data_IF_618235588584
#
_entry.id   IF_618235588584
#
_cell.length_a   1.000
_cell.length_b   1.000
_cell.length_c   1.000
_cell.angle_alpha   90.00
_cell.angle_beta   90.00
_cell.angle_gamma   90.00
#
_symmetry.space_group_name_H-M   'P 1'
#
loop_
_entity.id
_entity.type
_entity.pdbx_description
1 polymer ?
#
# COMPACT_ATOMS: atom_id res chain seq x y z
N UNK A 1 5.86 19.33 -12.19
CA UNK A 1 4.13 19.32 -12.01
C UNK A 1 4.29 18.89 -10.60
N UNK A 2 3.78 19.94 -9.70
CA UNK A 2 3.44 19.68 -8.03
C UNK A 2 2.27 19.28 -7.86
N UNK A 3 2.24 18.04 -7.39
CA UNK A 3 0.65 16.96 -7.34
C UNK A 3 0.27 17.95 -6.08
N UNK A 4 -0.40 18.58 -5.38
CA UNK A 4 -0.75 19.29 -4.20
C UNK A 4 -1.91 18.14 -3.96
N UNK A 5 -1.63 16.80 -3.27
CA UNK A 5 -2.82 16.27 -2.63
C UNK A 5 -3.00 16.45 -0.99
N UNK A 6 -3.69 17.35 -0.79
CA UNK A 6 -4.13 18.00 0.90
C UNK A 6 -4.50 16.92 1.28
N UNK A 7 -2.94 16.18 1.82
CA UNK A 7 -2.87 15.26 2.92
C UNK A 7 -4.22 15.17 4.12
N UNK A 8 -5.40 14.35 4.17
CA UNK A 8 -5.88 13.86 5.05
C UNK A 8 -5.00 14.34 6.30
N UNK A 9 -5.78 15.48 7.03
CA UNK A 9 -5.03 16.02 7.94
C UNK A 9 -4.85 15.24 9.08
N UNK A 10 -3.62 15.00 9.80
CA UNK A 10 -3.17 14.53 10.98
C UNK A 10 -4.21 14.22 11.87
N UNK A 11 -3.98 12.24 11.50
CA UNK A 11 -4.66 11.40 11.76
C UNK A 11 -5.17 10.97 13.62
N UNK A 12 -5.51 12.00 14.81
CA UNK A 12 -5.71 11.83 15.65
C UNK A 12 -6.06 10.35 16.28
N UNK A 13 -5.26 9.75 17.26
CA UNK A 13 -5.62 8.68 17.63
C UNK A 13 -6.19 9.18 19.09
N UNK A 14 -7.79 8.37 19.13
CA UNK A 14 -8.66 9.13 20.30
C UNK A 14 -9.17 7.76 20.86
N UNK A 15 -9.06 7.33 22.16
CA UNK A 15 -9.91 6.63 23.34
C UNK A 15 -11.11 6.91 23.46
N UNK A 16 -12.06 6.79 23.61
CA UNK A 16 -13.06 6.48 23.98
C UNK A 16 -13.47 8.04 23.68
N UNK A 17 -14.13 8.68 22.58
CA UNK A 17 -14.18 10.09 22.19
C UNK A 17 -15.73 10.15 23.11
N UNK A 18 -15.70 10.85 23.86
CA UNK A 18 -16.97 11.16 24.17
C UNK A 18 -16.94 12.75 23.01
N UNK A 19 -18.33 12.39 22.32
CA UNK A 19 -18.35 12.66 21.07
C UNK A 19 -18.60 12.08 19.82
N UNK A 20 -19.66 12.52 19.19
CA UNK A 20 -20.00 12.10 17.67
C UNK A 20 -18.69 12.39 16.56
N UNK A 21 -17.66 12.23 16.82
CA UNK A 21 -16.26 12.11 16.04
C UNK A 21 -16.38 10.72 14.89
N UNK A 22 -16.92 11.51 13.94
CA UNK A 22 -16.40 10.95 12.49
C UNK A 22 -15.10 10.03 12.47
N UNK A 23 -15.12 8.38 12.71
CA UNK A 23 -13.81 7.83 12.30
C UNK A 23 -14.23 7.60 10.79
N UNK A 24 -12.13 7.65 10.47
CA UNK A 24 -11.64 7.72 8.97
C UNK A 24 -12.50 5.91 8.28
N UNK A 25 -13.21 6.13 7.06
CA UNK A 25 -13.15 4.84 6.38
C UNK A 25 -11.92 4.15 6.09
N UNK A 26 -10.61 4.41 6.36
CA UNK A 26 -9.16 4.80 6.15
C UNK A 26 -8.37 4.09 7.44
N UNK A 27 -8.66 2.59 7.23
CA UNK A 27 -8.07 2.09 8.69
C UNK A 27 -6.40 2.54 9.05
N UNK A 28 -5.78 3.34 8.60
CA UNK A 28 -4.26 3.43 8.64
C UNK A 28 -4.17 4.86 8.37
N UNK A 29 -3.27 5.60 8.64
CA UNK A 29 -2.58 7.09 8.60
C UNK A 29 -1.17 6.52 8.24
N UNK A 30 -0.99 7.43 6.94
CA UNK A 30 1.27 7.12 6.53
C UNK A 30 1.52 8.05 7.98
N UNK A 31 2.73 7.50 7.88
CA UNK A 31 3.45 7.63 9.21
C UNK A 31 4.13 9.26 9.01
N UNK A 32 4.28 10.10 7.93
CA UNK A 32 4.38 11.34 7.73
C UNK A 32 3.18 12.28 8.01
N UNK A 33 1.77 11.80 8.37
CA UNK A 33 1.51 12.50 8.87
C UNK A 33 0.41 12.13 9.67
N UNK A 34 0.67 11.72 11.17
CA UNK A 34 0.06 11.22 12.20
C UNK A 34 0.39 11.76 13.15
N UNK A 35 -0.32 12.09 14.09
CA UNK A 35 0.12 12.32 15.79
C UNK A 35 -0.61 11.62 16.70
N UNK A 36 0.20 10.81 17.20
CA UNK A 36 -0.65 9.84 18.65
C UNK A 36 -0.09 9.80 19.93
N UNK A 37 -1.07 9.55 20.57
CA UNK A 37 -0.89 10.29 22.14
C UNK A 37 0.04 9.26 22.70
N UNK A 38 1.26 9.73 23.32
CA UNK A 38 2.17 8.88 24.02
C UNK A 38 2.02 7.24 24.49
N UNK A 39 0.75 7.37 25.60
CA UNK A 39 0.26 6.45 25.78
C UNK A 39 -0.35 5.44 24.96
N UNK A 40 -1.05 5.31 23.61
CA UNK A 40 -1.04 4.48 22.75
C UNK A 40 0.01 4.31 21.74
N UNK A 41 0.64 4.83 21.89
CA UNK A 41 2.07 4.22 20.88
C UNK A 41 2.95 3.17 22.13
N UNK A 42 3.29 3.70 22.90
CA UNK A 42 3.33 2.94 24.06
C UNK A 42 3.02 1.74 24.33
N UNK A 43 1.30 1.94 25.06
CA UNK A 43 0.55 0.48 24.67
C UNK A 43 0.77 -0.53 23.45
N UNK A 44 1.25 -0.16 22.38
CA UNK A 44 1.69 -1.36 21.95
C UNK A 44 3.40 -1.91 21.00
N UNK A 45 3.89 -1.00 21.70
CA UNK A 45 5.34 -0.91 21.79
C UNK A 45 6.00 -0.34 20.08
N UNK A 46 4.96 1.21 20.10
CA UNK A 46 5.93 1.68 19.30
C UNK A 46 5.63 0.64 17.56
N UNK A 47 6.45 1.46 16.77
CA UNK A 47 6.63 0.77 15.45
C UNK A 47 7.53 -0.41 15.56
N UNK A 48 7.11 -1.36 15.12
CA UNK A 48 7.46 -2.84 14.74
C UNK A 48 8.65 -3.14 13.67
N UNK A 49 9.98 -3.00 14.11
CA UNK A 49 11.35 -3.16 13.56
C UNK A 49 11.11 -4.18 12.53
N UNK A 50 10.73 -4.87 12.52
CA UNK A 50 10.20 -6.52 11.22
C UNK A 50 9.59 -5.35 10.21
N UNK A 51 9.01 -4.30 10.33
CA UNK A 51 8.71 -3.52 9.28
C UNK A 51 10.00 -2.21 8.58
N UNK A 52 10.59 -2.85 7.79
CA UNK A 52 11.89 -1.82 6.74
C UNK A 52 11.69 -0.88 6.24
N UNK A 53 10.75 -1.23 5.30
CA UNK A 53 10.73 -0.58 4.49
C UNK A 53 9.17 0.35 3.81
N UNK A 54 8.09 -1.18 4.30
CA UNK A 54 6.68 -0.29 3.95
C UNK A 54 6.11 -1.16 5.17
N UNK A 55 4.63 -0.86 4.95
CA UNK A 55 3.65 -1.65 6.30
C UNK A 55 3.80 -1.24 7.90
N UNK A 56 4.40 -0.35 8.00
CA UNK A 56 5.05 -0.49 9.72
C UNK A 56 4.02 0.81 9.99
N UNK A 57 3.42 1.86 9.13
CA UNK A 57 2.26 2.58 9.42
C UNK A 57 0.96 1.46 9.85
N UNK A 58 0.42 0.88 8.32
CA UNK A 58 -0.27 -0.08 8.90
C UNK A 58 -0.32 -1.02 9.69
N UNK A 59 0.57 -1.81 9.99
CA UNK A 59 1.09 -2.85 11.45
C UNK A 59 0.64 -1.44 12.55
N UNK A 60 1.20 -0.38 12.96
CA UNK A 60 1.05 0.27 13.57
C UNK A 60 -0.35 0.74 13.64
N UNK A 61 -1.37 1.05 12.83
CA UNK A 61 -2.54 1.78 13.11
C UNK A 61 -3.61 0.38 13.17
N UNK A 62 -3.25 -0.92 13.05
CA UNK A 62 -3.85 -2.18 12.73
C UNK A 62 -3.98 -2.46 14.55
N UNK A 63 -2.25 -2.13 15.34
CA UNK A 63 -2.54 -2.77 16.93
C UNK A 63 -3.00 -1.72 17.56
N UNK A 64 -2.74 -0.27 17.28
CA UNK A 64 -3.38 0.91 17.91
C UNK A 64 -5.18 0.68 17.75
N UNK A 65 -5.55 0.44 16.90
CA UNK A 65 -6.99 0.07 16.51
C UNK A 65 -7.83 -1.06 17.60
N UNK A 66 -7.11 -1.90 17.64
CA UNK A 66 -7.19 -3.11 18.12
C UNK A 66 -7.35 -2.90 19.67
N UNK A 67 -6.83 -1.88 20.22
CA UNK A 67 -6.96 -1.59 21.54
C UNK A 67 -7.80 -0.10 21.67
N UNK A 68 -8.84 -0.24 21.09
CA UNK A 68 -9.79 0.84 20.99
C UNK A 68 -9.47 2.18 20.85
N UNK A 69 -8.49 2.57 20.17
CA UNK A 69 -7.99 4.37 20.01
C UNK A 69 -8.93 3.72 18.52
N UNK A 70 -9.61 5.30 18.21
CA UNK A 70 -10.33 5.59 16.43
C UNK A 70 -8.86 6.47 16.05
N UNK A 71 -9.24 6.22 14.98
CA UNK A 71 -8.83 6.95 13.47
C UNK A 71 -9.19 8.62 13.12
N UNK A 72 -9.32 9.77 14.06
CA UNK A 72 -10.08 10.55 13.43
C UNK A 72 -8.69 11.66 12.52
N UNK A 73 -9.40 12.22 11.25
CA UNK A 73 -9.21 13.05 10.45
C UNK A 73 -8.78 14.66 11.34
N UNK A 74 -8.01 15.47 10.99
CA UNK A 74 -7.72 16.52 11.45
C UNK A 74 -7.30 17.50 9.87
N UNK A 75 -8.76 17.84 9.06
CA UNK A 75 -8.22 18.94 8.05
C UNK A 75 -7.35 20.38 8.06
N UNK A 76 -7.26 20.53 9.72
CA UNK A 76 -6.39 21.60 9.41
C UNK A 76 -4.95 21.50 9.60
N UNK A 77 -4.61 20.56 9.80
CA UNK A 77 -3.27 19.82 10.16
C UNK A 77 -2.91 19.17 8.62
N UNK A 78 -2.80 19.67 7.71
CA UNK A 78 -2.13 19.91 6.26
C UNK A 78 -0.77 19.60 6.54
N UNK A 79 0.00 19.01 5.31
CA UNK A 79 1.14 19.15 5.03
C UNK A 79 1.32 18.99 3.76
N UNK A 80 2.78 19.22 3.18
CA UNK A 80 3.04 19.02 1.80
C UNK A 80 4.06 17.95 1.54
N UNK A 81 3.30 16.94 1.17
CA UNK A 81 4.20 15.75 0.96
C UNK A 81 4.80 15.52 -0.47
N UNK A 82 5.94 15.38 -0.71
CA UNK A 82 6.71 15.18 -1.84
C UNK A 82 6.79 13.81 -2.25
N UNK A 83 6.13 13.40 -3.28
CA UNK A 83 6.03 12.38 -3.95
C UNK A 83 7.48 12.65 -5.01
N UNK A 84 7.51 10.96 -5.78
CA UNK A 84 8.48 11.04 -6.33
C UNK A 84 8.17 11.84 -7.53
N UNK A 85 8.62 12.63 -8.24
CA UNK A 85 8.46 13.55 -9.30
C UNK A 85 8.62 13.07 -10.79
N UNK A 86 9.57 11.76 -10.89
CA UNK A 86 9.82 11.32 -11.68
C UNK A 86 9.34 9.63 -12.06
N UNK A 87 9.24 9.21 -13.09
CA UNK A 87 9.27 7.57 -13.71
C UNK A 87 9.83 6.90 -12.88
N UNK A 88 11.02 6.77 -12.93
CA UNK A 88 12.74 6.08 -12.15
C UNK A 88 12.22 6.40 -10.61
N UNK A 89 11.51 6.95 -10.17
CA UNK A 89 11.25 7.55 -8.86
C UNK A 89 9.85 6.32 -8.30
N UNK A 90 9.08 6.38 -9.25
CA UNK A 90 8.14 5.38 -9.03
C UNK A 90 8.39 3.81 -9.04
N UNK A 91 8.79 3.62 -9.82
CA UNK A 91 9.67 2.56 -10.42
C UNK A 91 9.86 1.75 -9.07
N UNK A 92 11.22 2.48 -8.35
CA UNK A 92 12.02 2.51 -7.53
C UNK A 92 10.96 2.08 -6.40
N UNK A 93 10.25 2.98 -6.10
CA UNK A 93 8.96 2.76 -5.03
C UNK A 93 8.30 1.87 -5.11
N UNK A 94 7.76 1.46 -5.95
CA UNK A 94 7.34 0.36 -6.21
C UNK A 94 8.26 -1.23 -6.07
N UNK A 95 9.35 -1.19 -6.66
CA UNK A 95 10.12 -2.47 -5.99
C UNK A 95 10.43 -2.26 -4.48
N UNK A 96 11.13 -0.88 -3.85
CA UNK A 96 11.09 -1.30 -2.54
C UNK A 96 9.97 -1.29 -1.37
N UNK A 97 8.83 -1.34 -1.83
CA UNK A 97 7.77 -1.57 -0.92
C UNK A 97 7.05 -2.69 -0.97
N UNK A 98 7.83 -3.47 -2.12
CA UNK A 98 7.13 -5.25 -1.73
C UNK A 98 8.04 -6.03 -0.26
N UNK A 99 9.29 -5.88 -0.17
CA UNK A 99 9.46 -6.73 1.04
C UNK A 99 8.89 -6.15 2.00
N UNK A 100 7.76 -4.90 2.80
CA UNK A 100 7.06 -4.33 3.51
C UNK A 100 6.23 -5.55 3.04
N UNK A 101 5.25 -5.39 1.95
CA UNK A 101 3.98 -6.10 1.76
C UNK A 101 4.17 -7.89 1.89
N UNK A 102 5.55 -7.78 1.65
CA UNK A 102 6.03 -9.57 2.29
C UNK A 102 5.97 -9.96 3.82
N UNK A 103 6.69 -9.09 4.48
CA UNK A 103 6.83 -8.86 5.31
C UNK A 103 5.33 -9.07 6.58
N UNK A 104 4.58 -7.98 5.76
CA UNK A 104 3.06 -8.28 5.71
C UNK A 104 2.42 -8.99 6.30
N UNK A 105 2.13 -10.00 5.06
CA UNK A 105 1.34 -11.32 4.67
C UNK A 105 2.41 -11.84 5.41
N UNK A 106 3.28 -12.49 5.90
CA UNK A 106 3.74 -12.94 6.84
C UNK A 106 3.60 -12.96 8.31
N UNK A 107 3.40 -11.69 8.93
CA UNK A 107 3.32 -11.18 10.03
C UNK A 107 1.52 -11.84 10.28
N UNK A 108 0.58 -11.67 9.01
CA UNK A 108 -0.89 -11.56 8.63
C UNK A 108 -0.90 -12.32 7.48
N UNK A 109 -0.65 -13.48 8.11
CA UNK A 109 -1.20 -14.54 6.85
C UNK A 109 -2.73 -14.52 6.03
N UNK A 110 -3.75 -14.26 7.01
CA UNK A 110 -4.65 -14.33 6.67
C UNK A 110 -5.24 -13.12 5.56
N UNK A 111 -4.09 -11.83 5.55
CA UNK A 111 -4.65 -10.98 3.86
C UNK A 111 -4.23 -11.94 2.77
N UNK A 112 -3.19 -12.99 2.78
CA UNK A 112 -2.76 -13.90 1.45
C UNK A 112 -3.84 -14.01 0.72
N UNK A 113 -4.32 -13.19 -0.25
CA UNK A 113 -5.32 -13.60 -1.42
C UNK A 113 -4.25 -13.90 -2.29
N UNK A 114 -4.66 -15.54 -3.09
CA UNK A 114 -4.29 -16.54 -3.58
C UNK A 114 -4.03 -15.40 -5.19
N UNK A 115 -3.70 -14.98 -5.85
CA UNK A 115 -4.06 -14.02 -7.04
C UNK A 115 -2.79 -14.40 -7.81
N UNK A 116 -2.53 -15.26 -8.64
CA UNK A 116 -1.04 -15.40 -9.16
C UNK A 116 -1.61 -15.34 -11.14
N UNK A 117 -2.74 -14.89 -11.24
CA UNK A 117 -3.19 -14.87 -12.24
C UNK A 117 -2.76 -13.13 -12.80
N UNK A 118 -2.49 -12.52 -12.15
CA UNK A 118 -1.87 -11.08 -12.58
C UNK A 118 -0.75 -11.08 -13.10
N UNK A 119 0.61 -12.17 -13.04
CA UNK A 119 1.74 -12.43 -13.55
C UNK A 119 1.72 -12.85 -14.70
N UNK A 120 0.10 -13.19 -15.92
CA UNK A 120 -0.02 -13.61 -16.55
C UNK A 120 -0.94 -12.90 -17.45
N UNK A 121 -2.47 -12.50 -16.75
CA UNK A 121 -2.93 -12.10 -17.79
C UNK A 121 -2.42 -10.32 -18.17
N UNK A 122 -1.28 -10.20 -17.16
CA UNK A 122 -1.27 -8.39 -17.84
C UNK A 122 -0.28 -8.46 -18.84
N UNK A 123 1.04 -9.50 -19.26
CA UNK A 123 1.56 -10.04 -19.81
C UNK A 123 0.76 -10.76 -21.14
N UNK A 124 -0.64 -11.08 -21.43
CA UNK A 124 -1.24 -11.58 -22.17
C UNK A 124 -1.83 -10.66 -22.67
N UNK A 125 -2.52 -9.48 -21.83
CA UNK A 125 -2.97 -8.48 -22.35
C UNK A 125 -1.79 -7.42 -23.25
N UNK A 126 -1.53 -7.55 -22.82
CA UNK A 126 -0.28 -6.44 -23.55
C UNK A 126 0.47 -7.07 -24.52
N UNK A 127 0.74 -8.50 -24.86
CA UNK A 127 1.25 -9.11 -25.52
C UNK A 127 -0.08 -9.04 -27.16
N UNK A 128 -0.91 -9.43 -26.30
CA UNK A 128 -2.31 -9.23 -27.36
C UNK A 128 -2.53 -7.79 -28.23
N UNK A 129 -2.10 -6.82 -27.29
CA UNK A 129 -2.51 -5.71 -27.91
C UNK A 129 -0.94 -5.01 -28.75
N UNK A 130 -0.14 -5.85 -28.41
CA UNK A 130 1.30 -5.35 -29.23
C UNK A 130 0.91 -5.93 -30.58
N UNK A 131 0.70 -7.50 -31.13
CA UNK A 131 0.17 -8.06 -31.77
C UNK A 131 -1.03 -6.72 -32.86
N UNK A 132 -2.08 -6.98 -32.08
CA UNK A 132 -2.82 -5.92 -33.11
C UNK A 132 -2.15 -4.94 -33.49
N UNK A 133 -1.36 -4.19 -32.71
CA UNK A 133 -0.57 -2.56 -33.29
C UNK A 133 0.21 -3.72 -34.60
N UNK A 134 0.54 -4.55 -34.76
CA UNK A 134 1.44 -4.81 -35.46
C UNK A 134 0.38 -5.60 -36.75
N UNK A 135 -0.41 -5.54 -36.11
CA UNK A 135 -1.67 -5.63 -37.76
C UNK A 135 -2.65 -4.07 -38.26
N UNK A 136 -2.20 -3.40 -37.36
CA UNK A 136 -3.01 -1.95 -38.03
C UNK A 136 -4.68 -1.95 -37.05
N UNK A 137 -4.69 -2.92 -36.47
CA UNK A 137 -6.10 -3.20 -36.03
C UNK A 137 -6.62 -2.44 -35.17
N UNK A 138 -5.72 -0.91 -34.82
CA UNK A 138 -5.89 -0.05 -33.83
C UNK A 138 -6.62 1.01 -33.81
N UNK A 139 -8.03 1.28 -33.25
CA UNK A 139 -8.93 2.76 -33.65
C UNK A 139 -7.92 3.30 -32.13
N UNK A 140 -7.84 4.48 -32.27
CA UNK A 140 -6.99 5.51 -31.63
C UNK A 140 -7.85 5.43 -29.76
N UNK A 141 -8.25 4.70 -29.24
CA UNK A 141 -8.56 4.81 -28.22
C UNK A 141 -7.73 5.60 -27.46
N UNK A 142 -7.54 6.92 -26.65
CA UNK A 142 -7.04 7.55 -25.59
C UNK A 142 -6.37 7.24 -23.84
N UNK A 143 -6.86 5.44 -23.98
CA UNK A 143 -6.75 4.91 -22.89
C UNK A 143 -5.17 4.27 -22.80
N UNK A 144 -4.76 3.88 -23.78
CA UNK A 144 -3.76 2.82 -24.12
C UNK A 144 -2.44 3.04 -23.96
N UNK A 145 -1.65 4.36 -23.48
CA UNK A 145 -0.52 4.36 -23.19
C UNK A 145 -0.29 4.08 -21.87
N UNK A 146 -1.02 3.93 -20.81
CA UNK A 146 -1.34 3.75 -19.19
C UNK A 146 -1.42 2.35 -19.43
N UNK A 147 -1.31 1.30 -20.03
CA UNK A 147 -1.21 0.12 -19.79
C UNK A 147 0.14 -0.31 -19.65
N UNK A 148 1.02 -0.13 -20.60
CA UNK A 148 2.21 -0.12 -20.35
C UNK A 148 3.16 0.42 -19.14
N UNK A 149 2.62 1.94 -19.01
CA UNK A 149 3.65 2.62 -17.71
C UNK A 149 2.80 1.83 -16.87
N UNK A 150 1.67 1.21 -16.40
CA UNK A 150 1.25 0.42 -15.25
C UNK A 150 1.66 -0.96 -14.97
N UNK A 151 1.94 -1.96 -16.23
CA UNK A 151 2.94 -2.86 -16.30
C UNK A 151 3.92 -2.72 -15.74
N UNK A 152 4.74 -1.60 -16.37
CA UNK A 152 6.12 -1.33 -15.64
C UNK A 152 5.96 -1.36 -13.73
N UNK A 153 5.50 -0.66 -13.49
CA UNK A 153 5.34 -0.59 -12.06
C UNK A 153 4.95 -1.78 -11.49
N UNK A 154 3.91 -2.84 -11.88
CA UNK A 154 3.18 -4.02 -11.36
C UNK A 154 4.74 -5.24 -11.56
N UNK A 155 5.40 -5.09 -12.82
CA UNK A 155 6.69 -5.47 -13.08
C UNK A 155 7.94 -5.01 -12.11
N UNK A 156 8.44 -4.09 -11.68
CA UNK A 156 9.06 -3.45 -10.71
C UNK A 156 8.85 -3.95 -8.84
N UNK A 157 7.78 -4.16 -8.80
CA UNK A 157 6.61 -4.83 -7.67
C UNK A 157 7.10 -6.21 -7.50
N UNK A 158 6.94 -6.41 -8.81
CA UNK A 158 7.51 -7.98 -8.80
C UNK A 158 8.73 -8.99 -8.70
N UNK A 159 9.44 -7.38 -9.18
CA UNK A 159 11.20 -7.82 -9.10
C UNK A 159 11.15 -7.78 -7.83
N UNK A 160 10.70 -6.87 -6.99
CA UNK A 160 11.24 -6.53 -5.62
C UNK A 160 10.89 -7.75 -4.45
N UNK A 161 9.68 -8.16 -4.85
CA UNK A 161 9.21 -9.80 -4.42
C UNK A 161 9.94 -10.43 -4.67
N UNK A 162 10.22 -11.32 -5.81
CA UNK A 162 11.05 -12.17 -6.37
C UNK A 162 12.92 -11.93 -5.34
N UNK A 163 12.97 -11.19 -5.07
CA UNK A 163 14.06 -10.23 -4.71
C UNK A 163 13.99 -10.83 -2.81
N UNK A 164 13.05 -10.11 -2.50
CA UNK A 164 12.38 -10.65 -1.29
C UNK A 164 12.69 -12.17 -0.81
N UNK A 165 11.90 -13.03 -1.83
CA UNK A 165 11.35 -14.31 -1.80
C UNK A 165 12.95 -14.88 -1.86
N UNK A 166 13.71 -15.27 -2.94
CA UNK A 166 15.02 -15.63 -3.22
C UNK A 166 15.86 -15.32 -1.56
N UNK A 167 15.86 -14.02 -0.97
CA UNK A 167 16.78 -13.66 0.24
C UNK A 167 16.24 -14.46 1.23
N UNK A 168 15.15 -14.47 1.38
CA UNK A 168 14.50 -15.32 2.72
C UNK A 168 13.57 -16.71 2.66
N UNK A 169 14.44 -17.59 1.66
CA UNK A 169 13.64 -18.98 1.11
C UNK A 169 12.12 -18.68 1.51
N UNK A 170 10.95 -17.68 0.65
CA UNK A 170 9.82 -17.57 1.55
C UNK A 170 9.38 -18.32 -0.31
N UNK A 171 9.26 -19.19 -0.69
CA UNK A 171 8.78 -19.03 -2.39
C UNK A 171 7.20 -19.15 -2.38
N UNK A 172 6.39 -19.63 -1.22
CA UNK A 172 5.07 -19.71 -1.28
C UNK A 172 4.55 -18.56 -1.49
N UNK A 173 5.47 -17.35 -1.19
CA UNK A 173 4.73 -15.76 -1.03
C UNK A 173 4.51 -15.34 -2.44
N UNK A 174 5.01 -15.81 -3.49
CA UNK A 174 5.19 -15.65 -5.28
C UNK A 174 3.68 -15.97 -5.53
N UNK A 175 2.49 -16.82 -4.68
CA UNK A 175 1.29 -17.14 -4.89
C UNK A 175 0.19 -16.00 -4.40
N UNK A 176 0.67 -15.31 -3.80
CA UNK A 176 0.00 -14.65 -3.01
C UNK A 176 0.01 -12.95 -2.79
N UNK A 177 -0.60 -12.35 -3.07
CA UNK A 177 -0.80 -11.29 -3.18
C UNK A 177 -1.38 -10.09 -1.29
N UNK A 178 -1.15 -9.35 -0.53
CA UNK A 178 -1.58 -8.68 0.49
C UNK A 178 -3.33 -7.80 0.26
N UNK A 179 -3.81 -8.30 0.69
CA UNK A 179 -5.56 -8.23 0.93
C UNK A 179 -5.69 -6.95 2.07
N UNK A 180 -4.68 -5.97 1.64
CA UNK A 180 -4.97 -4.68 3.41
C UNK A 180 -6.63 -4.52 3.45
N UNK A 181 -7.49 -4.85 2.93
CA UNK A 181 -8.86 -4.79 3.19
C UNK A 181 -9.34 -5.20 4.14
N UNK A 182 -8.88 -7.25 4.26
CA UNK A 182 -9.52 -8.08 5.59
C UNK A 182 -8.70 -7.31 7.03
N UNK A 183 -7.68 -6.35 6.82
CA UNK A 183 -7.48 -6.04 8.34
C UNK A 183 -8.85 -4.56 8.39
N UNK A 184 -9.54 -4.37 7.62
CA UNK A 184 -10.62 -3.35 7.68
C UNK A 184 -11.47 -3.94 8.25
N UNK A 185 -12.06 -5.85 8.04
CA UNK A 185 -13.37 -6.05 8.49
C UNK A 185 -13.11 -6.40 9.54
N UNK A 186 -11.64 -6.28 10.12
CA UNK A 186 -11.13 -7.30 11.60
C UNK A 186 -11.48 -6.26 12.80
N UNK A 187 -11.68 -4.60 12.70
CA UNK A 187 -11.59 -3.49 13.10
C UNK A 187 -13.23 -2.98 13.69
N UNK A 188 -14.03 -3.58 12.67
CA UNK A 188 -15.71 -3.61 12.99
C UNK A 188 -16.15 -4.27 13.89
#
# INVERSE_FOLDING_TARGET
GRTIELGVGLLKFVHNPQGDVEALEEPYCSTNNMAVKKKAFLSVGGFDPYFRFACEDVDFCFRVQKQGYKLVPNTEMAIDHRHPGNFLGWLKKSYVYEPGLCAFMEKYPETKRFFPWYYVLFPLIAARQAWRRAKGLNRPLRTLPLIPIYATFIFAGILGKVKHVLKNKKYRLLWYVPNLHVIYEKIK
#
